data_IF_991766985310
#
_entry.id   IF_991766985310
#
_cell.length_a   1.000
_cell.length_b   1.000
_cell.length_c   1.000
_cell.angle_alpha   90.00
_cell.angle_beta   90.00
_cell.angle_gamma   90.00
#
_symmetry.space_group_name_H-M   'P 1'
#
loop_
_entity.id
_entity.type
_entity.pdbx_description
1 polymer ?
#
# COMPACT_ATOMS: atom_id res chain seq x y z
N UNK A 1 15.48 21.54 6.06
CA UNK A 1 14.02 21.96 5.04
C UNK A 1 13.55 21.01 5.07
N UNK A 2 12.37 20.89 5.31
CA UNK A 2 11.04 19.37 4.76
C UNK A 2 10.18 20.06 3.73
N UNK A 3 10.70 19.21 2.70
CA UNK A 3 10.13 18.95 1.43
C UNK A 3 8.63 19.10 1.13
N UNK A 4 8.11 19.84 1.07
CA UNK A 4 6.22 19.58 0.84
C UNK A 4 5.78 18.55 -0.22
N UNK A 5 4.97 18.13 -0.25
CA UNK A 5 4.19 17.23 -1.49
C UNK A 5 3.94 18.05 -2.61
N UNK A 6 3.45 18.78 -2.11
CA UNK A 6 2.67 20.37 -3.04
C UNK A 6 4.09 20.87 -4.52
N UNK A 7 5.22 20.53 -3.94
CA UNK A 7 6.09 20.76 -5.02
C UNK A 7 6.62 19.66 -6.12
N UNK A 8 5.95 18.48 -5.48
CA UNK A 8 6.63 17.28 -6.06
C UNK A 8 5.48 16.50 -6.68
N UNK A 9 4.21 17.04 -6.80
CA UNK A 9 3.07 16.13 -7.43
C UNK A 9 2.46 16.76 -8.69
N UNK A 10 3.25 15.00 -9.36
CA UNK A 10 2.57 15.48 -10.98
C UNK A 10 0.97 14.86 -10.76
N UNK A 11 0.48 15.25 -11.56
CA UNK A 11 -0.83 14.86 -11.54
C UNK A 11 -0.90 13.55 -12.15
N UNK A 12 0.05 12.93 -13.41
CA UNK A 12 0.03 11.75 -14.14
C UNK A 12 0.66 10.35 -12.82
N UNK A 13 0.78 10.70 -11.19
CA UNK A 13 0.75 9.92 -10.07
C UNK A 13 -0.18 9.22 -9.61
N UNK A 14 -1.02 10.17 -9.49
CA UNK A 14 -2.78 9.19 -9.44
C UNK A 14 -3.22 8.66 -10.04
N UNK A 15 -3.42 7.30 -9.89
CA UNK A 15 -4.21 6.37 -10.28
C UNK A 15 -5.42 6.15 -8.84
N UNK A 16 -6.10 6.07 -9.24
CA UNK A 16 -7.17 4.82 -8.43
C UNK A 16 -6.67 3.73 -8.15
N UNK A 17 -6.26 2.98 -7.46
CA UNK A 17 -6.15 0.98 -7.44
C UNK A 17 -7.49 0.79 -7.51
N UNK A 18 -7.14 0.07 -8.03
CA UNK A 18 -8.12 -1.08 -8.46
C UNK A 18 -8.73 -1.84 -7.62
N UNK A 19 -10.11 -1.94 -7.20
CA UNK A 19 -10.71 -2.86 -6.13
C UNK A 19 -9.91 -4.37 -5.68
N UNK A 20 -9.44 -4.97 -7.29
CA UNK A 20 -8.95 -6.65 -7.41
C UNK A 20 -7.50 -6.55 -6.49
N UNK A 21 -6.45 -5.09 -6.85
CA UNK A 21 -4.91 -5.07 -6.06
C UNK A 21 -5.16 -4.88 -4.47
N UNK A 22 -6.56 -3.95 -4.01
CA UNK A 22 -6.83 -4.17 -2.65
C UNK A 22 -7.33 -5.35 -1.61
N UNK A 23 -8.38 -5.77 -2.49
CA UNK A 23 -8.92 -7.28 -2.34
C UNK A 23 -7.74 -8.16 -2.10
N UNK A 24 -6.93 -7.97 -2.89
CA UNK A 24 -5.46 -9.15 -2.92
C UNK A 24 -4.70 -9.27 -1.83
N UNK A 25 -4.76 -7.91 -1.19
CA UNK A 25 -3.86 -7.92 0.35
C UNK A 25 -5.17 -7.95 0.97
N UNK A 26 -5.91 -8.16 1.37
CA UNK A 26 -7.06 -8.14 2.60
C UNK A 26 -6.68 -9.80 3.40
N UNK A 27 -6.56 -11.03 2.69
CA UNK A 27 -5.99 -11.94 3.94
C UNK A 27 -4.78 -12.14 4.37
N UNK A 28 -3.74 -10.99 4.06
CA UNK A 28 -2.66 -10.81 4.67
C UNK A 28 -2.80 -9.94 5.64
N UNK A 29 -3.91 -8.83 5.53
CA UNK A 29 -4.25 -8.07 6.92
C UNK A 29 -5.13 -8.50 7.53
N UNK A 30 -6.01 -9.27 7.59
CA UNK A 30 -6.44 -9.84 8.63
C UNK A 30 -5.92 -11.23 9.24
N UNK A 31 -4.35 -11.95 8.78
CA UNK A 31 -3.36 -12.83 9.30
C UNK A 31 -2.87 -11.51 10.32
N UNK A 32 -2.33 -10.59 9.69
CA UNK A 32 -1.51 -9.94 10.36
C UNK A 32 -2.01 -9.02 11.36
N UNK A 33 -3.48 -8.75 11.67
CA UNK A 33 -4.23 -7.90 12.95
C UNK A 33 -4.37 -9.15 13.89
N UNK A 34 -4.72 -10.12 13.09
CA UNK A 34 -5.08 -11.57 13.97
C UNK A 34 -3.44 -11.78 14.94
N UNK A 35 -2.59 -11.43 14.33
CA UNK A 35 -1.66 -11.60 15.21
C UNK A 35 -0.64 -10.50 15.83
N UNK A 36 -1.36 -9.20 15.73
CA UNK A 36 -0.70 -7.93 16.52
C UNK A 36 -2.12 -8.14 17.53
N UNK A 37 -3.65 -8.26 17.42
CA UNK A 37 -4.26 -8.08 18.47
C UNK A 37 -3.87 -9.29 19.58
N UNK A 38 -3.13 -10.69 19.41
CA UNK A 38 -2.76 -11.59 20.15
C UNK A 38 -1.55 -11.19 20.90
N UNK A 39 -0.72 -10.20 20.38
CA UNK A 39 0.13 -9.51 21.39
C UNK A 39 0.37 -8.14 22.18
N UNK A 40 -0.92 -7.44 21.30
CA UNK A 40 -1.26 -6.17 21.52
C UNK A 40 -2.66 -6.17 22.80
N UNK A 41 -3.27 -7.24 22.40
CA UNK A 41 -4.51 -7.35 22.85
C UNK A 41 -5.30 -5.72 22.46
N UNK A 42 -5.38 -5.29 21.83
CA UNK A 42 -6.25 -4.01 20.84
C UNK A 42 -5.86 -4.28 19.46
N UNK A 43 -7.04 -3.93 18.91
CA UNK A 43 -7.02 -3.75 17.14
C UNK A 43 -6.32 -2.47 16.89
N UNK A 44 -5.19 -3.23 15.77
CA UNK A 44 -4.07 -1.99 15.01
C UNK A 44 -5.16 -0.86 14.40
N UNK A 45 -4.58 -0.35 13.90
CA UNK A 45 -4.36 1.08 13.39
C UNK A 45 -4.08 1.69 11.63
N UNK A 46 -4.57 1.18 10.96
CA UNK A 46 -3.78 1.34 9.49
C UNK A 46 -4.32 2.84 8.90
N UNK A 47 -2.83 3.34 8.65
CA UNK A 47 -2.78 4.74 8.16
C UNK A 47 -2.54 4.34 6.82
N UNK A 48 -4.05 5.04 6.17
CA UNK A 48 -3.86 5.09 4.40
C UNK A 48 -3.21 6.74 3.70
N UNK A 49 -2.08 7.00 3.96
CA UNK A 49 -1.64 8.36 3.79
C UNK A 49 -1.36 9.39 2.23
N UNK A 50 -1.86 8.81 1.27
CA UNK A 50 -2.29 9.19 0.07
C UNK A 50 -4.12 8.99 -0.31
N UNK A 51 -4.46 8.54 0.25
CA UNK A 51 -5.97 8.51 0.34
C UNK A 51 -7.32 9.07 0.84
N UNK A 52 -7.88 9.93 -0.32
CA UNK A 52 -9.25 10.16 -0.30
C UNK A 52 -10.44 9.34 0.61
N UNK A 53 -11.59 9.85 1.18
CA UNK A 53 -12.84 8.87 1.13
C UNK A 53 -13.34 8.18 0.00
N UNK A 54 -13.06 8.57 -0.92
CA UNK A 54 -13.31 7.62 -2.32
C UNK A 54 -12.36 6.78 -2.66
N UNK A 55 -11.27 6.57 -2.15
CA UNK A 55 -10.01 5.61 -2.43
C UNK A 55 -10.86 4.36 -2.05
N UNK A 56 -10.37 2.72 -2.84
CA UNK A 56 -10.71 1.46 -2.68
C UNK A 56 -9.92 1.43 -1.59
N UNK A 57 -8.84 1.53 -1.38
CA UNK A 57 -7.85 1.17 -0.05
C UNK A 57 -9.23 1.81 1.36
N UNK A 58 -9.33 2.97 1.25
CA UNK A 58 -10.39 3.60 2.38
C UNK A 58 -12.11 2.61 2.30
N UNK A 59 -12.78 2.85 1.40
CA UNK A 59 -13.73 1.96 1.42
C UNK A 59 -13.65 0.66 1.56
N UNK A 60 -12.85 -0.23 0.70
CA UNK A 60 -12.83 -1.32 0.75
C UNK A 60 -12.53 -2.01 2.50
N UNK A 61 -10.79 -1.35 3.41
CA UNK A 61 -10.92 -1.78 4.34
C UNK A 61 -11.58 -1.58 5.48
N UNK A 62 -12.42 -0.54 5.46
CA UNK A 62 -13.18 0.10 6.19
C UNK A 62 -14.51 -1.12 5.99
N UNK A 63 -15.21 -1.58 4.93
CA UNK A 63 -16.59 -2.35 5.26
C UNK A 63 -15.73 -3.70 5.48
N UNK A 64 -14.41 -4.47 5.32
CA UNK A 64 -13.90 -5.80 6.00
C UNK A 64 -14.07 -5.47 7.15
N UNK A 65 -14.14 -4.23 8.31
CA UNK A 65 -14.21 -3.86 9.11
C UNK A 65 -12.58 -3.58 10.19
N UNK A 66 -11.64 -3.45 9.56
CA UNK A 66 -10.20 -2.97 10.19
C UNK A 66 -10.97 -1.54 10.23
N UNK A 67 -10.15 -0.98 12.04
CA UNK A 67 -9.61 0.50 11.83
C UNK A 67 -9.07 1.36 11.15
N UNK A 68 -9.45 2.06 10.42
CA UNK A 68 -8.26 3.02 9.36
C UNK A 68 -8.60 4.41 9.43
N UNK A 69 -7.26 4.96 9.71
CA UNK A 69 -7.30 6.86 9.10
C UNK A 69 -6.45 6.96 8.36
N UNK A 70 -7.31 7.82 7.08
CA UNK A 70 -6.51 8.14 6.01
C UNK A 70 -6.35 9.99 5.99
N UNK A 71 -5.46 10.37 5.18
CA UNK A 71 -4.62 11.37 4.97
C UNK A 71 -4.45 11.49 3.64
N UNK A 72 -4.96 12.93 3.30
CA UNK A 72 -4.39 13.54 1.72
C UNK A 72 -4.09 14.34 1.76
N UNK A 73 -3.33 15.18 0.58
CA UNK A 73 -2.40 16.55 0.73
C UNK A 73 -3.76 17.45 0.35
N UNK A 74 -5.16 16.95 0.21
CA UNK A 74 -6.16 17.81 -0.24
C UNK A 74 -6.64 18.19 1.07
N UNK A 75 -6.42 17.59 2.13
CA UNK A 75 -6.85 18.07 3.64
C UNK A 75 -6.09 18.76 4.37
N UNK A 76 -5.32 19.08 3.69
CA UNK A 76 -3.56 20.20 4.50
C UNK A 76 -2.78 19.08 5.35
N UNK A 77 -3.04 17.88 4.69
CA UNK A 77 -1.96 16.72 6.04
C UNK A 77 -1.31 15.74 4.65
N UNK A 78 -0.10 16.23 4.25
CA UNK A 78 1.43 16.17 3.63
C UNK A 78 2.02 14.91 4.41
N UNK A 79 2.21 13.89 3.93
CA UNK A 79 2.56 13.01 4.38
C UNK A 79 3.94 13.57 4.98
N UNK A 80 4.81 13.94 4.46
CA UNK A 80 6.22 14.61 4.69
C UNK A 80 6.30 14.80 5.88
N UNK A 81 4.91 16.07 6.35
CA UNK A 81 4.59 16.80 7.50
C UNK A 81 3.91 16.32 8.46
N UNK A 82 3.18 15.93 8.04
CA UNK A 82 1.88 14.87 8.95
C UNK A 82 1.87 13.87 9.23
N UNK A 83 1.24 13.29 10.01
CA UNK A 83 0.92 11.75 10.77
C UNK A 83 0.02 11.53 11.97
N UNK A 84 -0.79 10.45 11.73
CA UNK A 84 -2.21 10.39 12.73
C UNK A 84 -1.16 10.32 14.30
N UNK A 85 -1.89 10.54 15.47
CA UNK A 85 -1.33 10.17 16.66
C UNK A 85 -0.95 9.15 16.93
N UNK A 86 -1.87 8.08 16.22
CA UNK A 86 -2.02 6.57 16.24
C UNK A 86 -2.27 5.92 15.01
N UNK A 87 -0.95 4.95 14.45
CA UNK A 87 -1.16 4.09 13.71
C UNK A 87 -0.26 2.94 13.63
N UNK A 88 -0.31 2.03 13.07
CA UNK A 88 0.35 0.67 13.72
C UNK A 88 0.90 -0.09 12.10
N UNK A 89 0.20 0.30 11.31
CA UNK A 89 0.59 -0.51 9.60
C UNK A 89 0.12 0.85 8.67
N UNK A 90 1.25 1.44 7.91
CA UNK A 90 0.88 1.82 6.44
C UNK A 90 0.37 1.01 5.62
N UNK A 91 -0.58 1.40 4.80
CA UNK A 91 -1.04 0.79 3.97
C UNK A 91 -1.57 1.93 2.51
N UNK A 92 -1.10 1.35 1.26
CA UNK A 92 -1.42 2.72 0.54
C UNK A 92 -0.96 2.33 -0.88
N UNK A 93 -1.16 3.15 -2.22
CA UNK A 93 -0.58 3.38 -3.39
C UNK A 93 0.17 4.52 -3.32
N UNK A 94 1.07 4.83 -3.20
CA UNK A 94 2.27 6.49 -3.22
C UNK A 94 2.61 6.78 -4.29
N UNK A 95 2.81 7.95 -4.41
CA UNK A 95 3.05 9.08 -5.69
C UNK A 95 4.99 8.22 -5.93
N UNK A 96 4.61 7.34 -7.22
CA UNK A 96 5.93 6.81 -7.77
C UNK A 96 7.19 7.57 -7.96
N UNK A 97 6.95 8.98 -7.97
CA UNK A 97 8.05 9.83 -8.84
C UNK A 97 8.98 10.40 -7.21
N UNK A 98 8.12 9.80 -5.74
CA UNK A 98 8.63 10.69 -5.00
C UNK A 98 9.41 9.08 -3.79
N UNK A 99 8.92 7.62 -4.20
CA UNK A 99 9.21 6.52 -3.81
C UNK A 99 10.02 6.52 -2.91
N UNK A 100 11.93 6.63 -3.22
CA UNK A 100 13.10 7.07 -2.23
C UNK A 100 12.57 7.41 -0.63
N UNK A 101 12.29 8.76 -0.93
CA UNK A 101 11.79 9.78 0.19
C UNK A 101 10.57 8.91 1.06
N UNK A 102 9.48 8.30 0.28
CA UNK A 102 8.46 7.78 1.21
C UNK A 102 9.13 6.31 2.00
N UNK A 103 10.15 5.76 0.69
CA UNK A 103 10.38 4.27 1.70
C UNK A 103 11.67 4.81 3.18
N UNK A 104 12.09 5.70 2.81
CA UNK A 104 13.25 6.56 3.66
C UNK A 104 12.64 7.02 4.70
N UNK A 105 10.98 7.73 4.69
CA UNK A 105 10.20 8.34 5.84
C UNK A 105 9.81 6.90 6.71
N UNK A 106 9.08 5.87 5.87
CA UNK A 106 8.91 5.05 6.80
C UNK A 106 9.43 4.00 7.49
N UNK A 107 10.63 3.56 6.75
CA UNK A 107 11.56 2.85 7.30
C UNK A 107 12.44 3.82 8.68
N UNK A 108 12.88 5.10 8.27
CA UNK A 108 14.02 5.53 9.01
C UNK A 108 13.20 6.47 10.23
N UNK A 109 12.14 7.28 10.11
CA UNK A 109 11.75 8.18 10.72
C UNK A 109 10.36 7.80 11.06
N UNK A 110 9.38 6.83 10.58
CA UNK A 110 7.91 6.23 11.34
C UNK A 110 8.02 4.77 11.57
N UNK A 111 9.13 4.48 11.50
CA UNK A 111 9.63 2.62 11.85
C UNK A 111 8.53 1.89 12.19
N UNK A 112 7.69 1.86 11.31
CA UNK A 112 6.31 1.43 11.37
C UNK A 112 6.36 0.30 9.82
N UNK A 113 5.64 -0.90 10.26
CA UNK A 113 5.23 -1.95 9.53
C UNK A 113 4.76 -1.06 8.20
N UNK A 114 4.60 -1.78 6.71
CA UNK A 114 4.12 -0.77 5.56
C UNK A 114 3.97 -1.84 4.25
N UNK A 115 2.86 -1.74 3.78
CA UNK A 115 2.44 -2.25 2.39
C UNK A 115 1.87 -1.61 1.51
N UNK A 116 3.00 -1.14 0.77
CA UNK A 116 3.20 0.12 -0.08
C UNK A 116 2.83 -0.81 -1.48
N UNK A 117 1.67 -0.23 -2.60
CA UNK A 117 1.80 -0.81 -3.82
C UNK A 117 2.59 -0.29 -4.46
N UNK A 118 3.33 -0.80 -5.41
CA UNK A 118 4.38 -0.09 -6.29
C UNK A 118 4.52 -0.05 -7.92
N UNK A 119 5.10 0.08 -8.39
CA UNK A 119 5.57 -0.69 -10.23
C UNK A 119 6.81 -1.00 -9.59
N UNK A 120 6.59 -2.69 -9.60
CA UNK A 120 7.31 -3.38 -9.70
C UNK A 120 8.92 -3.00 -10.39
N UNK A 121 9.20 -2.38 -11.63
CA UNK A 121 10.29 -1.83 -12.32
C UNK A 121 10.22 -0.30 -11.83
N UNK A 122 10.11 0.31 -10.56
CA UNK A 122 10.10 1.64 -9.65
C UNK A 122 11.65 0.50 -8.39
N UNK A 123 11.15 -0.55 -8.02
CA UNK A 123 12.55 -1.13 -7.27
C UNK A 123 13.40 -1.40 -8.13
N UNK A 124 14.03 -1.18 -8.61
CA UNK A 124 15.02 -1.84 -9.58
C UNK A 124 16.40 -0.56 -9.55
N UNK A 125 16.23 0.65 -9.00
CA UNK A 125 17.10 1.70 -8.59
C UNK A 125 18.21 1.56 -7.82
N UNK A 126 19.53 1.94 -7.81
CA UNK A 126 20.08 1.72 -6.88
C UNK A 126 20.48 2.36 -5.59
N UNK A 127 19.95 3.25 -5.45
CA UNK A 127 18.92 4.00 -4.20
C UNK A 127 18.48 3.43 -3.34
N UNK A 128 17.25 2.90 -4.11
CA UNK A 128 15.92 1.77 -3.42
C UNK A 128 16.71 0.49 -2.84
N UNK A 129 17.60 0.11 -4.24
CA UNK A 129 18.29 -1.22 -3.74
C UNK A 129 19.42 -0.96 -2.44
N UNK A 130 20.02 -0.06 -2.30
CA UNK A 130 20.63 0.14 -1.17
C UNK A 130 20.15 0.07 0.28
N UNK A 131 18.44 1.20 -0.17
CA UNK A 131 17.96 1.12 1.28
C UNK A 131 17.35 -0.35 1.51
N UNK A 132 16.90 -0.86 0.68
CA UNK A 132 16.01 -2.14 1.11
C UNK A 132 17.33 -3.46 1.62
N UNK A 133 18.37 -3.21 1.47
CA UNK A 133 19.78 -3.83 1.61
C UNK A 133 20.23 -3.40 2.97
N UNK A 134 19.90 -2.32 3.48
CA UNK A 134 19.97 -1.88 4.74
C UNK A 134 18.82 -2.19 5.89
N UNK A 135 17.62 -2.93 6.04
CA UNK A 135 16.88 -3.43 6.49
C UNK A 135 16.61 -4.71 6.35
N UNK A 136 17.62 -5.38 5.15
CA UNK A 136 17.18 -7.00 4.92
C UNK A 136 17.52 -7.39 6.36
N UNK A 137 16.53 -8.91 6.91
CA UNK A 137 15.49 -9.43 5.72
C UNK A 137 13.65 -9.01 5.85
N UNK A 138 13.98 -7.53 6.30
CA UNK A 138 12.60 -6.84 6.66
C UNK A 138 11.37 -7.01 5.47
N UNK A 139 11.99 -6.84 4.31
CA UNK A 139 12.00 -6.35 3.26
C UNK A 139 11.22 -7.43 2.55
N UNK A 140 10.00 -7.72 2.35
CA UNK A 140 9.25 -8.92 1.04
C UNK A 140 8.56 -7.95 0.50
N UNK A 141 7.66 -9.38 -0.89
CA UNK A 141 7.17 -8.81 -1.97
C UNK A 141 5.32 -9.36 -1.75
N UNK A 142 4.63 -8.83 -2.45
CA UNK A 142 3.13 -9.78 -2.83
C UNK A 142 2.91 -9.24 -4.20
N UNK A 143 2.96 -10.26 -5.04
CA UNK A 143 3.73 -10.41 -6.38
C UNK A 143 2.31 -11.16 -7.13
N UNK A 144 1.65 -10.21 -7.66
CA UNK A 144 -0.18 -11.13 -8.72
C UNK A 144 1.09 -11.22 -9.56
N UNK A 145 -0.14 -12.71 -10.08
CA UNK A 145 0.67 -13.76 -11.75
C UNK A 145 -0.04 -12.57 -12.74
N UNK A 146 -0.27 -11.41 -12.67
CA UNK A 146 -0.60 -10.61 -14.37
C UNK A 146 -0.20 -9.49 -13.72
N UNK A 147 -0.15 -8.52 -14.84
CA UNK A 147 -0.48 -7.15 -14.67
C UNK A 147 -1.73 -6.56 -14.46
N UNK A 148 -1.90 -5.46 -13.41
CA UNK A 148 -3.44 -4.99 -13.88
C UNK A 148 -3.40 -3.18 -14.40
N UNK A 149 -4.35 -3.35 -15.29
CA UNK A 149 -4.96 -2.52 -15.78
C UNK A 149 -5.45 -0.99 -14.30
N UNK A 150 -5.05 0.14 -14.29
CA UNK A 150 -5.52 1.02 -13.58
C UNK A 150 -6.96 1.73 -13.98
N UNK A 151 -6.95 1.84 -15.76
CA UNK A 151 -7.31 3.04 -16.15
C UNK A 151 -8.90 2.15 -17.23
N UNK A 152 -8.69 0.82 -17.34
CA UNK A 152 -9.51 0.22 -17.86
C UNK A 152 -9.14 0.01 -19.08
N UNK A 153 -8.31 0.61 -19.61
CA UNK A 153 -7.24 0.85 -20.67
C UNK A 153 -5.95 -0.02 -20.72
N UNK A 154 -5.47 -0.48 -22.09
CA UNK A 154 -4.31 -1.35 -22.26
C UNK A 154 -3.06 -1.41 -21.56
N UNK A 155 -2.70 -0.24 -20.96
CA UNK A 155 -1.47 0.08 -19.87
C UNK A 155 -1.51 -0.46 -18.81
N UNK A 156 -1.30 -2.12 -18.52
CA UNK A 156 -0.92 -2.54 -17.88
C UNK A 156 0.39 -2.32 -17.00
N UNK A 157 0.39 -2.15 -15.57
CA UNK A 157 1.81 -1.83 -14.81
C UNK A 157 2.01 -3.35 -14.03
N UNK A 158 2.91 -3.35 -14.45
CA UNK A 158 3.71 -4.60 -13.31
C UNK A 158 3.66 -4.03 -11.91
N UNK A 159 2.59 -3.76 -11.12
CA UNK A 159 2.13 -4.23 -9.70
C UNK A 159 2.75 -4.97 -8.93
N UNK A 160 2.87 -4.41 -7.68
CA UNK A 160 3.05 -5.64 -6.51
C UNK A 160 3.32 -4.48 -5.44
N UNK A 161 3.17 -5.57 -4.30
CA UNK A 161 3.18 -4.87 -3.16
C UNK A 161 4.94 -5.02 -2.67
N UNK A 162 5.22 -3.78 -2.06
CA UNK A 162 6.57 -4.01 -1.08
C UNK A 162 5.99 -3.86 -0.04
N UNK A 163 6.61 -4.63 1.11
CA UNK A 163 6.17 -4.80 2.50
C UNK A 163 7.42 -5.15 3.44
N UNK A 164 6.88 -4.40 4.39
CA UNK A 164 8.78 -4.46 5.06
C UNK A 164 7.75 -4.25 6.69
N UNK A 165 8.19 -5.21 7.07
CA UNK A 165 8.33 -5.98 8.83
C UNK A 165 6.34 -6.41 9.03
N UNK A 166 6.17 -7.06 7.42
CA UNK A 166 4.46 -7.33 8.14
C UNK A 166 4.21 -8.93 7.19
N UNK A 167 4.94 -9.30 6.52
CA UNK A 167 5.00 -11.32 6.17
C UNK A 167 6.30 -11.66 6.06
N UNK A 168 6.46 -12.62 6.40
CA UNK A 168 7.39 -13.34 6.86
C UNK A 168 8.45 -14.03 5.20
N UNK A 169 7.70 -14.23 4.37
CA UNK A 169 8.60 -14.44 3.15
C UNK A 169 7.67 -14.37 1.92
N UNK A 170 8.77 -13.78 0.33
CA UNK A 170 7.58 -13.16 -0.63
C UNK A 170 6.90 -13.83 -0.85
N UNK A 171 5.79 -13.55 -1.30
CA UNK A 171 4.60 -14.36 -1.85
C UNK A 171 4.41 -13.59 -3.19
N UNK A 172 3.41 -15.09 -4.16
CA UNK A 172 3.17 -14.88 -5.63
C UNK A 172 1.96 -15.24 -5.61
N UNK A 173 1.01 -14.64 -6.06
CA UNK A 173 -0.51 -14.38 -5.75
C UNK A 173 -1.06 -14.15 -7.10
N UNK A 174 -1.93 -15.60 -7.11
CA UNK A 174 -3.21 -15.95 -8.33
C UNK A 174 -4.52 -14.43 -8.08
N UNK A 175 -4.30 -13.51 -8.91
CA UNK A 175 -5.53 -12.71 -9.22
C UNK A 175 -6.53 -13.23 -9.49
N UNK A 176 -7.79 -13.44 -8.29
CA UNK A 176 -9.00 -13.84 -9.14
C UNK A 176 -9.60 -13.49 -10.04
N UNK A 177 -10.36 -14.70 -11.16
CA UNK A 177 -10.80 -13.94 -12.46
C UNK A 177 -12.31 -13.33 -11.40
N UNK A 178 -12.83 -12.05 -11.37
CA UNK A 178 -13.96 -11.64 -11.57
C UNK A 178 -15.08 -12.25 -12.67
N UNK A 179 -15.31 -13.81 -11.63
CA UNK A 179 -16.20 -14.12 -12.50
C UNK A 179 -17.40 -13.76 -12.10
N UNK A 180 -17.86 -12.42 -12.44
CA UNK A 180 -19.22 -11.64 -12.32
C UNK A 180 -20.26 -12.85 -13.24
N UNK A 181 -21.12 -13.35 -12.65
CA UNK A 181 -22.50 -13.92 -13.71
C UNK A 181 -21.94 -14.89 -14.51
N UNK A 182 -22.40 -15.92 -14.13
CA UNK A 182 -22.96 -16.92 -15.09
C UNK A 182 -24.17 -17.34 -14.55
N UNK A 183 -24.71 -17.18 -14.03
CA UNK A 183 -25.97 -17.96 -13.41
C UNK A 183 -27.09 -17.80 -14.68
N UNK A 184 -26.66 -19.17 -15.51
CA UNK A 184 -27.82 -19.68 -16.53
C UNK A 184 -28.61 -21.07 -15.75
N UNK A 185 -29.38 -20.85 -15.62
CA UNK A 185 -30.29 -21.98 -15.34
C UNK A 185 -29.99 -22.61 -16.72
N UNK A 186 -30.00 -24.16 -16.40
CA UNK A 186 -31.01 -24.99 -17.27
C UNK A 186 -31.01 -26.64 -16.18
#
# INVERSE_FOLDING_TARGET
MKRSLKKAFNVQDCYNTPALLVNMIVPYLEKWESDFIKTHNRKPVIWLPFDTEESKYFTILKEEGFQVVRSHLNDDKDFFNWQPSQFDLIVSNPPFSTKDKIFTRCIYELKRPFVLLMNMMAINYQNISNLFQSVNPKIQFIIPDKKVSFDGNTSSFSSGYVCYDFIDHTEFCHLAHNNSHNNFSK
#
